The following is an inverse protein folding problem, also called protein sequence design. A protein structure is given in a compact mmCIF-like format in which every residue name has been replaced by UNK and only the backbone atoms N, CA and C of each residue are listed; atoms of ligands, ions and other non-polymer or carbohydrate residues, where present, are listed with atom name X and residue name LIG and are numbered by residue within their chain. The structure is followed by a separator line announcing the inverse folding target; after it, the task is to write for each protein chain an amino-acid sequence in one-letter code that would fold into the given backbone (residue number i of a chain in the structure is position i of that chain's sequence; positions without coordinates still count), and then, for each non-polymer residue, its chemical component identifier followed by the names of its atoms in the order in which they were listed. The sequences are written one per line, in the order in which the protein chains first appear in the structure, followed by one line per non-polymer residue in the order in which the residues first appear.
data_IF_426696935782
#
_entry.id   IF_426696935782
#
_cell.length_a   1.000
_cell.length_b   1.000
_cell.length_c   1.000
_cell.angle_alpha   90.00
_cell.angle_beta   90.00
_cell.angle_gamma   90.00
#
_symmetry.space_group_name_H-M   'P 1'
#
loop_
_entity.id
_entity.type
_entity.pdbx_description
1 polymer ?
#
# COMPACT_ATOMS: atom_id res chain seq x y z
N UNK A 1 -9.85 -17.27 1.37
CA UNK A 1 -11.02 -16.84 1.27
C UNK A 1 -11.02 -17.73 -0.17
N UNK A 2 -11.87 -18.99 -0.54
CA UNK A 2 -11.32 -19.88 -1.83
C UNK A 2 -12.69 -19.50 -2.66
N UNK A 3 -12.63 -18.75 -3.96
CA UNK A 3 -13.91 -18.69 -4.58
C UNK A 3 -14.37 -20.38 -5.17
N UNK A 4 -15.43 -20.60 -5.78
CA UNK A 4 -15.82 -21.42 -5.79
C UNK A 4 -15.49 -22.27 -7.52
N UNK A 5 -15.14 -23.13 -7.97
CA UNK A 5 -14.62 -23.84 -8.90
C UNK A 5 -15.10 -23.21 -9.89
N UNK A 6 -16.44 -23.09 -10.24
CA UNK A 6 -17.35 -22.64 -11.40
C UNK A 6 -17.42 -20.90 -11.58
N UNK A 7 -16.82 -20.45 -10.41
CA UNK A 7 -17.01 -18.70 -10.32
C UNK A 7 -16.23 -18.33 -11.57
N UNK A 8 -16.97 -16.85 -12.16
CA UNK A 8 -16.09 -16.65 -12.92
C UNK A 8 -15.04 -15.62 -12.39
N UNK A 9 -13.71 -15.51 -12.91
CA UNK A 9 -12.61 -15.14 -12.19
C UNK A 9 -13.03 -13.13 -12.46
N UNK A 10 -13.70 -12.41 -13.35
CA UNK A 10 -13.62 -11.52 -12.74
C UNK A 10 -14.80 -10.83 -11.88
N UNK A 11 -16.01 -11.72 -11.32
CA UNK A 11 -16.84 -11.95 -10.03
C UNK A 11 -16.31 -12.31 -8.95
N UNK A 12 -15.16 -13.24 -8.88
CA UNK A 12 -14.17 -13.54 -7.63
C UNK A 12 -13.20 -12.28 -7.74
N UNK A 13 -12.61 -11.65 -8.18
CA UNK A 13 -12.06 -10.22 -8.11
C UNK A 13 -12.77 -9.30 -7.63
N UNK A 14 -14.45 -9.07 -8.25
CA UNK A 14 -14.80 -7.92 -7.65
C UNK A 14 -15.34 -8.16 -6.20
N UNK A 15 -15.57 -9.55 -5.68
CA UNK A 15 -16.19 -9.68 -4.56
C UNK A 15 -14.77 -9.41 -3.53
N UNK A 16 -13.65 -9.79 -3.94
CA UNK A 16 -12.21 -9.63 -3.21
C UNK A 16 -12.01 -7.92 -3.19
N UNK A 17 -12.08 -7.49 -4.24
CA UNK A 17 -12.32 -5.98 -3.92
C UNK A 17 -13.17 -5.42 -2.76
N UNK A 18 -14.30 -5.73 -2.49
CA UNK A 18 -15.69 -5.17 -1.78
C UNK A 18 -15.29 -6.09 -0.36
N UNK A 19 -14.58 -6.86 -0.30
CA UNK A 19 -14.28 -7.37 1.23
C UNK A 19 -12.98 -6.50 1.57
N UNK A 20 -11.80 -6.09 0.81
CA UNK A 20 -10.40 -5.46 1.18
C UNK A 20 -11.15 -3.77 1.32
N UNK A 21 -12.39 -3.22 1.06
CA UNK A 21 -12.74 -1.85 1.33
C UNK A 21 -13.24 -2.55 3.03
N UNK A 22 -14.01 -3.79 3.16
CA UNK A 22 -14.84 -3.73 4.56
C UNK A 22 -13.73 -3.67 5.77
N UNK A 23 -12.42 -4.07 5.57
CA UNK A 23 -10.91 -4.24 6.42
C UNK A 23 -10.77 -2.53 7.00
N UNK A 24 -10.95 -2.04 5.70
CA UNK A 24 -10.39 -0.24 6.21
C UNK A 24 -11.84 0.26 7.05
N UNK A 25 -13.07 -0.12 7.03
CA UNK A 25 -14.09 0.13 8.01
C UNK A 25 -13.77 0.95 9.53
N UNK A 26 -12.86 0.63 9.88
CA UNK A 26 -12.78 0.76 11.47
C UNK A 26 -11.47 1.78 11.90
N UNK A 27 -10.51 2.85 10.38
CA UNK A 27 -9.47 3.07 10.69
C UNK A 27 -9.52 4.53 11.60
N UNK A 28 -10.25 5.01 12.10
CA UNK A 28 -10.29 6.68 12.95
C UNK A 28 -10.15 6.56 14.52
N UNK A 29 -9.51 6.88 14.83
CA UNK A 29 -9.29 6.61 16.66
C UNK A 29 -10.17 6.66 17.18
N UNK A 30 -11.06 5.97 18.30
CA UNK A 30 -12.23 6.35 19.03
C UNK A 30 -12.46 7.28 19.95
N UNK A 31 -12.08 8.00 19.50
CA UNK A 31 -11.70 9.59 20.40
C UNK A 31 -12.58 10.87 19.21
N UNK A 32 -13.01 10.42 18.12
CA UNK A 32 -14.34 11.27 17.45
C UNK A 32 -15.57 10.53 17.42
N UNK A 33 -16.21 11.69 18.29
CA UNK A 33 -17.66 11.79 18.25
C UNK A 33 -18.40 11.73 16.93
N UNK A 34 -17.97 11.13 15.90
CA UNK A 34 -18.72 11.57 14.37
C UNK A 34 -18.83 9.61 13.73
N UNK A 35 -20.23 10.19 13.73
CA UNK A 35 -20.27 8.65 12.54
C UNK A 35 -19.90 8.77 11.58
N UNK A 36 -18.62 7.57 11.18
CA UNK A 36 -18.45 7.27 10.05
C UNK A 36 -19.48 6.57 9.61
N UNK A 37 -19.66 7.00 8.48
CA UNK A 37 -20.89 6.58 7.26
C UNK A 37 -19.76 6.13 6.38
N UNK A 38 -20.41 4.82 5.38
CA UNK A 38 -19.71 4.49 4.05
C UNK A 38 -20.87 3.92 3.29
N UNK A 39 -21.20 5.00 2.73
CA UNK A 39 -22.69 5.44 1.81
C UNK A 39 -22.44 3.84 0.17
N UNK A 40 -21.19 4.00 -0.10
CA UNK A 40 -20.80 3.14 -0.96
C UNK A 40 -21.09 1.88 -0.89
N UNK A 41 -20.65 1.50 1.16
CA UNK A 41 -20.40 -0.20 1.04
C UNK A 41 -21.76 -0.75 2.06
N UNK A 42 -23.02 0.27 1.56
CA UNK A 42 -24.49 -0.02 1.84
C UNK A 42 -24.86 -1.49 1.48
N UNK A 43 -25.54 -1.97 2.06
CA UNK A 43 -26.30 -3.44 1.55
C UNK A 43 -26.92 -3.14 0.25
N UNK A 44 -27.74 -2.14 -0.44
CA UNK A 44 -28.80 -2.19 -1.53
C UNK A 44 -27.84 -1.75 -2.68
N UNK A 45 -26.63 -0.81 -2.13
CA UNK A 45 -25.12 -0.63 -2.96
C UNK A 45 -24.60 -1.43 -3.69
N UNK A 46 -24.16 -2.07 -2.36
CA UNK A 46 -23.31 -3.60 -2.72
C UNK A 46 -23.66 -4.36 -3.53
N UNK A 47 -25.07 -4.44 -2.77
CA UNK A 47 -25.78 -5.44 -3.83
C UNK A 47 -26.09 -5.41 -5.31
N UNK A 48 -26.68 -3.98 -5.30
CA UNK A 48 -26.75 -3.38 -6.69
C UNK A 48 -25.38 -3.64 -7.52
N UNK A 49 -24.41 -3.61 -6.92
CA UNK A 49 -22.95 -3.71 -7.67
C UNK A 49 -23.03 -5.08 -8.20
N UNK A 50 -23.11 -5.54 -7.30
CA UNK A 50 -22.83 -7.37 -7.74
C UNK A 50 -24.35 -7.54 -8.94
N UNK A 51 -25.13 -7.21 -9.05
CA UNK A 51 -26.17 -7.46 -9.87
C UNK A 51 -25.11 -7.25 -11.34
N UNK A 52 -24.81 -6.42 -11.58
CA UNK A 52 -24.24 -5.25 -12.64
C UNK A 52 -23.22 -6.67 -13.11
N UNK A 53 -23.20 -7.35 -14.60
CA UNK A 53 -22.35 -8.08 -14.77
C UNK A 53 -20.50 -7.72 -15.09
N UNK A 54 -19.77 -8.36 -14.95
CA UNK A 54 -18.77 -7.40 -14.55
C UNK A 54 -17.57 -6.76 -15.90
N UNK A 55 -18.04 -7.32 -17.15
CA UNK A 55 -17.43 -6.83 -18.31
C UNK A 55 -18.08 -5.29 -18.46
N UNK A 56 -18.92 -4.81 -17.73
CA UNK A 56 -19.54 -3.58 -17.96
C UNK A 56 -19.29 -2.06 -16.91
N UNK A 57 -18.24 -3.34 -16.36
CA UNK A 57 -17.48 -2.18 -15.02
C UNK A 57 -16.38 -1.36 -16.13
N UNK A 58 -15.77 -2.41 -16.94
CA UNK A 58 -14.69 -0.81 -17.63
C UNK A 58 -15.49 -1.24 -19.47
N UNK A 59 -15.44 -0.04 -19.89
CA UNK A 59 -16.05 0.50 -21.24
C UNK A 59 -15.03 1.53 -22.09
N UNK A 60 -14.40 1.30 -23.09
CA UNK A 60 -13.96 2.23 -23.67
C UNK A 60 -12.61 2.64 -23.22
N UNK A 61 -12.09 1.70 -22.55
CA UNK A 61 -10.80 2.01 -21.79
C UNK A 61 -10.92 2.93 -20.51
N UNK A 62 -11.99 2.67 -20.07
CA UNK A 62 -12.34 3.43 -18.73
C UNK A 62 -13.10 2.83 -17.88
N UNK A 63 -12.41 2.77 -16.37
CA UNK A 63 -12.53 1.93 -15.77
C UNK A 63 -13.52 2.81 -14.57
N UNK A 64 -14.54 1.77 -14.05
CA UNK A 64 -15.61 2.41 -13.29
C UNK A 64 -16.97 3.14 -14.38
N UNK A 65 -16.62 2.66 -15.57
CA UNK A 65 -17.65 3.21 -16.23
C UNK A 65 -19.15 3.29 -16.64
N UNK A 66 -19.49 2.33 -15.87
CA UNK A 66 -21.03 2.52 -15.22
C UNK A 66 -21.51 2.99 -14.02
N UNK A 67 -20.66 2.93 -13.06
CA UNK A 67 -20.66 3.96 -11.98
C UNK A 67 -20.33 5.44 -12.33
N UNK A 68 -19.26 6.04 -13.51
CA UNK A 68 -19.63 7.04 -13.94
C UNK A 68 -20.57 7.41 -14.77
N UNK A 69 -21.39 6.78 -15.58
CA UNK A 69 -22.28 7.33 -16.21
C UNK A 69 -23.57 7.32 -15.94
N UNK A 70 -23.79 6.56 -14.50
CA UNK A 70 -24.74 6.64 -13.41
C UNK A 70 -24.72 7.95 -12.56
N UNK A 71 -23.62 8.81 -12.19
CA UNK A 71 -23.25 9.81 -11.55
C UNK A 71 -23.04 10.99 -12.66
N UNK A 72 -24.48 11.97 -12.91
CA UNK A 72 -24.83 12.56 -13.89
C UNK A 72 -24.49 14.12 -13.42
N UNK A 73 -24.12 14.26 -11.60
CA UNK A 73 -23.82 15.49 -11.04
C UNK A 73 -22.30 15.99 -10.95
N UNK A 74 -21.47 14.90 -11.59
CA UNK A 74 -20.02 15.36 -11.38
C UNK A 74 -19.25 16.00 -12.72
N UNK A 75 -18.07 16.85 -12.77
CA UNK A 75 -18.11 17.47 -13.68
C UNK A 75 -17.13 16.84 -14.53
N UNK A 76 -17.39 17.00 -16.05
CA UNK A 76 -16.90 16.24 -17.00
C UNK A 76 -15.43 15.74 -16.38
N UNK A 77 -14.38 16.70 -16.40
CA UNK A 77 -13.21 16.34 -15.93
C UNK A 77 -12.88 15.45 -14.87
N UNK A 78 -14.13 15.23 -13.26
CA UNK A 78 -13.59 14.40 -12.59
C UNK A 78 -14.31 13.28 -12.92
N UNK A 79 -15.38 13.46 -14.28
CA UNK A 79 -16.38 12.00 -14.41
C UNK A 79 -15.08 11.29 -15.39
N UNK A 80 -14.26 11.84 -16.10
CA UNK A 80 -13.31 11.32 -17.16
C UNK A 80 -11.74 11.14 -16.65
N UNK A 81 -11.79 11.58 -15.39
CA UNK A 81 -10.27 11.09 -14.78
C UNK A 81 -9.52 9.89 -15.03
N UNK A 82 -8.69 9.28 -15.62
CA UNK A 82 -8.45 7.99 -15.66
C UNK A 82 -7.06 8.33 -14.66
N UNK A 83 -6.17 8.94 -14.71
CA UNK A 83 -5.70 9.41 -13.36
C UNK A 83 -5.92 8.86 -11.69
N UNK A 84 -5.61 8.09 -11.13
CA UNK A 84 -6.08 7.97 -9.59
C UNK A 84 -5.02 8.58 -9.12
N UNK A 85 -5.10 9.26 -8.28
CA UNK A 85 -3.66 9.94 -7.30
C UNK A 85 -3.44 8.28 -6.06
N UNK A 86 -2.98 7.86 -6.69
CA UNK A 86 -2.16 6.75 -5.73
C UNK A 86 -0.71 6.85 -5.67
N UNK A 87 -0.13 6.74 -4.34
CA UNK A 87 0.70 6.66 -3.19
C UNK A 87 1.77 5.98 -3.86
N UNK A 88 1.69 5.36 -5.18
CA UNK A 88 2.38 4.68 -5.48
C UNK A 88 2.85 5.49 -6.70
N UNK A 89 2.46 6.46 -7.10
CA UNK A 89 2.84 7.38 -8.11
C UNK A 89 4.18 8.19 -7.31
N UNK A 90 3.51 8.81 -5.88
CA UNK A 90 4.83 9.71 -5.73
C UNK A 90 5.53 8.69 -4.58
N UNK A 91 5.60 7.44 -3.94
CA UNK A 91 6.66 6.72 -4.04
C UNK A 91 7.60 6.17 -4.57
N UNK A 92 6.84 6.22 -6.17
CA UNK A 92 8.21 5.84 -7.14
C UNK A 92 8.71 6.52 -7.59
N UNK A 93 8.32 8.16 -7.69
CA UNK A 93 9.12 9.70 -7.96
C UNK A 93 10.14 9.81 -6.90
N UNK A 94 9.48 9.48 -5.27
CA UNK A 94 10.53 9.31 -4.28
C UNK A 94 11.63 8.77 -4.18
N UNK A 95 11.29 7.45 -4.88
CA UNK A 95 12.06 6.37 -4.51
C UNK A 95 13.50 6.65 -5.51
N UNK A 96 13.08 6.99 -7.00
CA UNK A 96 13.48 7.30 -8.10
C UNK A 96 14.44 8.20 -7.97
N UNK A 97 14.08 9.32 -6.97
CA UNK A 97 15.22 10.59 -7.38
C UNK A 97 15.80 10.33 -5.58
N UNK A 98 15.65 9.57 -4.58
CA UNK A 98 16.61 9.31 -3.70
C UNK A 98 17.10 7.54 -3.67
N UNK A 99 17.06 7.08 -4.99
CA UNK A 99 17.41 5.82 -4.82
C UNK A 99 19.23 5.73 -4.62
N UNK A 100 19.95 6.34 -5.41
CA UNK A 100 21.71 6.09 -4.93
C UNK A 100 21.64 5.77 -3.38
N UNK A 101 21.26 7.29 -2.70
CA UNK A 101 21.17 7.34 -1.06
C UNK A 101 20.33 6.08 -0.21
N UNK A 102 19.15 5.29 -0.63
CA UNK A 102 18.21 4.45 -0.24
C UNK A 102 19.17 2.98 -0.72
N UNK A 103 19.83 3.40 -1.35
CA UNK A 103 20.55 1.91 -2.31
C UNK A 103 22.20 1.62 -1.05
N UNK A 104 22.31 3.19 -1.03
CA UNK A 104 23.83 2.61 -0.27
C UNK A 104 23.49 2.35 1.50
N UNK A 105 22.06 3.04 1.71
CA UNK A 105 21.57 2.88 3.12
C UNK A 105 21.46 1.05 3.37
N UNK A 106 21.02 0.86 2.21
CA UNK A 106 20.57 -1.05 2.37
C UNK A 106 21.83 -1.70 2.12
N UNK A 107 22.86 -1.45 1.46
CA UNK A 107 23.86 -2.13 1.42
C UNK A 107 24.72 -2.17 2.01
N UNK A 108 24.69 -1.33 2.76
CA UNK A 108 26.06 -0.75 4.32
C UNK A 108 25.27 -0.99 6.11
N UNK A 109 23.92 -1.02 5.43
CA UNK A 109 23.72 -0.51 6.80
C UNK A 109 23.36 -2.49 7.83
N UNK A 110 23.29 -2.49 8.95
CA UNK A 110 22.57 -3.74 9.84
C UNK A 110 22.06 -4.72 8.61
N UNK A 111 20.79 -4.63 7.68
CA UNK A 111 20.51 -5.77 7.51
C UNK A 111 21.43 -6.65 6.60
N UNK A 112 22.12 -5.75 5.83
CA UNK A 112 23.44 -6.42 5.15
C UNK A 112 24.16 -6.67 5.64
N UNK A 113 24.54 -6.52 6.91
CA UNK A 113 25.99 -6.72 7.50
C UNK A 113 25.56 -8.54 8.90
N UNK A 114 24.28 -8.26 8.67
CA UNK A 114 23.70 -9.47 9.34
C UNK A 114 23.15 -10.53 8.15
N UNK A 115 23.63 -10.10 7.57
CA UNK A 115 23.23 -11.71 6.06
C UNK A 115 21.60 -11.57 5.88
N UNK A 116 21.14 -10.62 6.39
CA UNK A 116 19.24 -10.75 5.85
C UNK A 116 18.93 -10.12 4.84
N UNK A 117 19.70 -8.92 3.76
CA UNK A 117 19.61 -8.79 2.58
C UNK A 117 20.09 -10.03 1.26
N UNK A 118 19.13 -10.16 0.12
CA UNK A 118 19.97 -10.56 -0.55
C UNK A 118 20.56 -9.55 -1.23
N UNK A 119 22.54 -9.03 -0.97
CA UNK A 119 22.81 -7.63 -1.33
C UNK A 119 22.74 -7.73 -3.20
N UNK A 120 22.81 -8.99 -3.91
CA UNK A 120 23.28 -9.06 -5.29
C UNK A 120 22.22 -8.83 -5.96
N UNK A 121 21.03 -8.96 -5.30
CA UNK A 121 19.39 -8.77 -6.17
C UNK A 121 19.51 -7.41 -6.07
N UNK A 122 19.41 -6.65 -4.86
CA UNK A 122 19.48 -5.19 -4.66
C UNK A 122 20.68 -4.87 -5.64
N UNK A 123 21.63 -4.99 -5.59
CA UNK A 123 22.43 -4.27 -6.88
C UNK A 123 21.84 -4.60 -8.16
N UNK A 124 21.62 -5.71 -8.21
CA UNK A 124 21.17 -6.41 -9.99
C UNK A 124 19.60 -4.89 -10.00
N UNK A 125 18.73 -4.60 -9.15
CA UNK A 125 17.75 -4.17 -8.85
C UNK A 125 18.60 -2.52 -9.23
N UNK A 126 19.59 -2.44 -8.31
CA UNK A 126 20.05 -0.63 -8.67
C UNK A 126 20.43 -0.72 -10.26
N UNK A 127 21.03 -1.55 -11.06
CA UNK A 127 21.52 -1.12 -12.38
C UNK A 127 20.33 -1.19 -13.07
N UNK A 128 18.80 -1.18 -13.05
CA UNK A 128 17.94 -1.05 -14.28
C UNK A 128 17.44 0.33 -14.28
N UNK A 129 17.64 0.75 -15.39
CA UNK A 129 16.66 2.13 -15.82
C UNK A 129 15.58 2.57 -15.19
N UNK A 130 15.12 3.96 -15.25
CA UNK A 130 14.09 4.68 -14.66
C UNK A 130 13.03 4.99 -15.64
N UNK A 131 12.44 5.10 -16.03
CA UNK A 131 10.81 5.00 -14.95
C UNK A 131 10.71 3.50 -14.76
N UNK A 132 10.71 2.70 -13.35
CA UNK A 132 10.23 1.72 -13.91
C UNK A 132 8.56 1.27 -13.56
N UNK A 133 8.06 -0.24 -13.86
CA UNK A 133 6.63 0.16 -13.99
C UNK A 133 6.60 -1.91 -12.83
N UNK A 134 7.30 -2.24 -12.35
CA UNK A 134 7.34 -2.80 -10.74
C UNK A 134 6.50 -2.24 -9.64
N UNK A 135 6.86 -3.43 -8.52
CA UNK A 135 6.52 -2.76 -7.43
C UNK A 135 7.58 -3.01 -6.03
N UNK A 136 8.40 -3.26 -6.66
CA UNK A 136 9.91 -3.98 -5.99
C UNK A 136 10.30 -2.85 -5.21
N UNK A 137 10.79 -1.50 -5.91
CA UNK A 137 10.86 0.31 -4.77
C UNK A 137 9.52 0.46 -3.67
N UNK A 138 8.59 -0.58 -3.86
CA UNK A 138 7.92 -0.59 -2.29
C UNK A 138 8.46 -1.13 -1.33
N UNK A 139 8.82 -3.06 -1.57
CA UNK A 139 9.73 -3.69 -0.85
C UNK A 139 10.79 -2.75 -0.32
N UNK A 140 11.62 -2.15 -1.13
CA UNK A 140 13.03 -1.76 -0.62
C UNK A 140 12.61 -0.67 0.35
N UNK A 141 11.89 0.38 -0.05
CA UNK A 141 11.32 1.32 1.01
C UNK A 141 10.92 0.65 2.23
N UNK A 142 10.21 -0.75 2.19
CA UNK A 142 10.05 -1.33 3.66
C UNK A 142 11.26 -1.46 4.06
N UNK A 143 12.35 -2.44 3.30
CA UNK A 143 13.44 -2.49 3.98
C UNK A 143 14.20 -1.23 4.70
N UNK A 144 14.06 -0.23 3.62
CA UNK A 144 15.04 1.43 3.94
C UNK A 144 13.90 1.68 6.16
N UNK A 145 12.93 1.45 5.61
CA UNK A 145 11.73 2.04 7.00
C UNK A 145 12.54 1.50 7.73
N UNK A 146 12.95 0.07 7.76
CA UNK A 146 13.55 -1.22 8.76
C UNK A 146 14.75 -1.04 9.25
N UNK A 147 15.43 -0.82 8.46
CA UNK A 147 17.10 -0.24 8.71
C UNK A 147 17.22 0.86 9.03
N UNK A 148 16.23 1.82 8.95
CA UNK A 148 16.64 3.09 9.83
C UNK A 148 15.67 2.83 10.92
N UNK A 149 14.72 2.04 11.23
CA UNK A 149 14.07 1.63 12.67
C UNK A 149 15.30 1.28 13.46
N UNK A 150 15.89 0.13 13.29
CA UNK A 150 17.14 -0.32 13.55
C UNK A 150 18.38 0.55 14.15
N UNK A 151 18.51 1.36 13.01
CA UNK A 151 20.02 2.74 13.88
C UNK A 151 19.00 3.80 14.81
N UNK A 152 17.99 3.83 14.37
CA UNK A 152 17.50 4.85 15.76
C UNK A 152 17.67 3.85 17.40
N UNK A 153 17.65 2.04 17.23
CA UNK A 153 17.62 1.52 18.61
C UNK A 153 19.29 1.07 18.79
N UNK A 154 20.16 1.32 17.33
CA UNK A 154 21.70 0.75 17.87
C UNK A 154 22.49 1.93 18.09
N UNK A 155 21.74 3.49 17.70
CA UNK A 155 22.44 4.48 18.08
C UNK A 155 21.58 5.16 20.00
N UNK A 156 20.71 4.42 19.88
CA UNK A 156 20.28 4.64 21.38
C UNK A 156 20.39 3.71 22.47
N UNK A 157 21.16 2.31 21.88
CA UNK A 157 21.06 1.38 23.01
C UNK A 157 22.38 1.31 23.64
N UNK A 158 23.23 2.36 24.16
CA UNK A 158 24.05 2.37 24.99
C UNK A 158 23.88 3.77 25.76
N UNK A 159 22.83 4.25 26.07
CA UNK A 159 22.47 4.68 27.22
C UNK A 159 21.44 3.82 28.13
N UNK A 160 21.73 3.09 28.70
CA UNK A 160 21.86 2.33 29.99
C UNK A 160 21.90 3.46 31.01
N UNK A 161 20.87 3.95 31.54
CA UNK A 161 21.35 4.44 33.09
C UNK A 161 21.97 3.30 34.11
N UNK A 162 22.61 3.08 34.72
CA UNK A 162 23.74 2.00 35.25
C UNK A 162 22.79 1.91 36.23
N UNK A 163 22.54 0.71 36.78
CA UNK A 163 21.08 0.27 37.86
C UNK A 163 22.68 0.39 39.20
N UNK A 164 22.38 1.13 40.16
CA UNK A 164 23.04 1.69 40.96
C UNK A 164 22.81 0.57 41.41
N UNK A 165 24.12 -0.23 42.35
CA UNK A 165 23.95 -1.55 43.29
C UNK A 165 23.44 -1.32 44.47
N UNK A 166 22.60 -2.30 44.72
CA UNK A 166 21.93 -2.70 45.89
C UNK A 166 22.64 -3.87 46.86
N UNK A 167 23.95 -3.43 47.52
CA UNK A 167 24.54 -4.59 48.32
C UNK A 167 23.39 -4.48 49.97
N UNK A 168 23.63 -5.59 50.54
CA UNK A 168 23.04 -6.32 51.47
C UNK A 168 22.45 -5.45 52.32
N UNK A 169 20.81 -6.64 52.51
CA UNK A 169 20.31 -6.58 53.78
C UNK A 169 19.24 -7.68 53.41
#
# INVERSE_FOLDING_TARGET
MVAPTDACRGKSAHIAAILRAYNHLEQMPRASNIAMLSPLLLPPIVEACLAIPTWLWIYGGIDRSIARSACEVLPRDIAKRSTKGTPCEIHAKFFEHHAPQLIDLLLRGELAAHGILDVDAIKEYAGRPFPRKDSDYLTLLELVDTEIWLQCWSTESLKRPGFPGGSNL
#
